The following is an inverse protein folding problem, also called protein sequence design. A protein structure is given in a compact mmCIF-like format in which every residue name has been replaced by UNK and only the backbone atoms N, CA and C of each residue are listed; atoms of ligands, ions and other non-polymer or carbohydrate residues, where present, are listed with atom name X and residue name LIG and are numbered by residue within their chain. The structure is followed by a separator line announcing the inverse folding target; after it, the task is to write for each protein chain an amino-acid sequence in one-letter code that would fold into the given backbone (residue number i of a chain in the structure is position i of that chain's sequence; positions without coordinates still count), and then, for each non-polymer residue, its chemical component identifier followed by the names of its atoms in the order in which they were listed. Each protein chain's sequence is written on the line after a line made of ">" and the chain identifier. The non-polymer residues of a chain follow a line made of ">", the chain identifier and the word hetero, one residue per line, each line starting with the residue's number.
data_IF_796186458324
#
_entry.id   IF_796186458324
#
_cell.length_a   1.000
_cell.length_b   1.000
_cell.length_c   1.000
_cell.angle_alpha   90.00
_cell.angle_beta   90.00
_cell.angle_gamma   90.00
#
_symmetry.space_group_name_H-M   'P 1'
#
loop_
_entity.id
_entity.type
_entity.pdbx_description
1 polymer ?
#
# COMPACT_ATOMS: atom_id res chain seq x y z
N UNK A 1 -3.05 -19.38 9.23
CA UNK A 1 -2.22 -18.26 8.50
C UNK A 1 -3.12 -17.01 7.97
N UNK A 2 -3.30 -15.84 8.52
CA UNK A 2 -4.36 -14.54 8.25
C UNK A 2 -3.82 -14.55 6.68
N UNK A 3 -4.51 -14.71 5.52
CA UNK A 3 -4.25 -13.49 4.20
C UNK A 3 -4.30 -12.02 4.44
N UNK A 4 -3.44 -11.92 4.35
CA UNK A 4 -3.50 -10.22 4.01
C UNK A 4 -2.41 -9.92 3.10
N UNK A 5 -3.34 -9.67 1.58
CA UNK A 5 -2.52 -9.33 0.55
C UNK A 5 -2.12 -7.83 0.37
N UNK A 6 -2.66 -6.77 1.66
CA UNK A 6 -2.09 -5.64 1.75
C UNK A 6 -1.78 -5.44 3.25
N UNK A 7 -0.21 -4.94 3.13
CA UNK A 7 0.50 -4.32 4.35
C UNK A 7 0.87 -2.81 4.50
N UNK A 8 0.65 -2.12 5.36
CA UNK A 8 1.47 -0.71 5.17
C UNK A 8 2.01 -0.45 6.51
N UNK A 9 3.40 -0.10 6.63
CA UNK A 9 3.88 -0.08 7.59
C UNK A 9 4.80 1.59 7.64
N UNK A 10 5.32 1.77 8.56
CA UNK A 10 6.64 2.93 8.09
C UNK A 10 7.58 2.48 8.67
N UNK A 11 9.13 2.50 7.95
CA UNK A 11 10.19 2.19 8.00
C UNK A 11 11.32 3.36 8.15
N UNK A 12 11.88 3.70 9.11
CA UNK A 12 12.36 5.46 9.36
C UNK A 12 10.89 6.18 9.31
N UNK A 13 11.14 7.15 8.32
CA UNK A 13 10.39 8.21 8.16
C UNK A 13 9.49 8.00 6.85
N UNK A 14 9.63 6.75 6.47
CA UNK A 14 8.92 6.71 5.11
C UNK A 14 7.85 5.73 5.47
N UNK A 15 6.87 6.29 4.64
CA UNK A 15 5.41 4.88 4.59
C UNK A 15 5.87 3.85 3.29
N UNK A 16 5.76 2.94 3.53
CA UNK A 16 5.73 1.64 2.56
C UNK A 16 4.54 0.80 2.57
N UNK A 17 4.13 0.41 1.42
CA UNK A 17 3.22 -0.46 1.01
C UNK A 17 3.68 -2.05 0.23
N UNK A 18 3.18 -3.18 0.73
CA UNK A 18 3.37 -4.40 0.15
C UNK A 18 2.71 -5.24 -0.17
N UNK A 19 2.29 -5.07 -1.31
CA UNK A 19 1.08 -6.29 -2.40
C UNK A 19 1.21 -7.44 -2.56
N UNK A 20 0.60 -8.64 -1.89
CA UNK A 20 0.91 -9.82 -2.41
C UNK A 20 -0.05 -10.24 -3.69
N UNK A 21 0.15 -11.29 -4.59
CA UNK A 21 -0.99 -11.58 -5.40
C UNK A 21 -1.96 -12.36 -4.39
N UNK A 22 -3.03 -12.33 -5.28
CA UNK A 22 -4.58 -13.14 -4.40
C UNK A 22 -4.11 -14.82 -4.40
N UNK A 23 -4.08 -15.39 -3.49
CA UNK A 23 -3.92 -16.78 -3.61
C UNK A 23 -5.20 -17.96 -4.02
N UNK A 24 -6.48 -17.36 -4.38
CA UNK A 24 -7.26 -18.14 -4.77
C UNK A 24 -7.79 -17.79 -6.14
N UNK A 25 -8.87 -19.06 -6.72
CA UNK A 25 -9.57 -18.20 -8.10
C UNK A 25 -10.91 -17.66 -7.80
N UNK A 26 -11.36 -17.14 -6.63
CA UNK A 26 -12.18 -16.33 -6.25
C UNK A 26 -11.37 -14.61 -5.88
N UNK A 27 -10.18 -14.74 -6.70
CA UNK A 27 -9.19 -13.65 -6.57
C UNK A 27 -9.67 -12.24 -6.48
N UNK A 28 -9.80 -11.47 -5.53
CA UNK A 28 -9.87 -9.93 -5.16
C UNK A 28 -9.60 -9.38 -6.76
N UNK A 29 -10.06 -8.69 -7.42
CA UNK A 29 -10.18 -7.57 -8.27
C UNK A 29 -9.19 -6.80 -8.17
N UNK A 30 -8.26 -6.44 -9.04
CA UNK A 30 -7.80 -4.81 -9.22
C UNK A 30 -8.16 -3.61 -8.24
N UNK A 31 -9.49 -4.21 -8.61
CA UNK A 31 -9.65 -2.38 -8.34
C UNK A 31 -10.12 -2.83 -6.43
N UNK A 32 -10.81 -3.51 -6.29
CA UNK A 32 -10.86 -4.59 -4.76
C UNK A 32 -9.80 -4.10 -3.90
N UNK A 33 -8.90 -4.64 -4.74
CA UNK A 33 -7.43 -4.78 -4.22
C UNK A 33 -6.65 -3.15 -4.07
N UNK A 34 -7.22 -2.49 -4.79
CA UNK A 34 -6.97 -0.35 -4.99
C UNK A 34 -7.80 -0.28 -3.66
N UNK A 35 -8.67 -0.55 -3.75
CA UNK A 35 -9.32 0.42 -2.87
C UNK A 35 -8.82 -0.33 -0.82
N UNK A 36 -8.94 -1.59 -1.11
CA UNK A 36 -7.98 -2.37 0.43
C UNK A 36 -6.89 -1.39 0.60
N UNK A 37 -6.32 -1.21 -0.60
CA UNK A 37 -4.75 -0.59 0.17
C UNK A 37 -5.18 1.21 -0.21
N UNK A 38 -5.81 1.80 -0.29
CA UNK A 38 -6.34 3.42 -0.53
C UNK A 38 -6.55 3.13 0.97
N UNK A 39 -7.56 2.28 1.34
CA UNK A 39 -8.57 2.35 3.14
C UNK A 39 -7.23 1.84 4.02
N UNK A 40 -6.02 1.10 3.62
CA UNK A 40 -5.24 0.44 4.89
C UNK A 40 -4.14 2.03 4.72
N UNK A 41 -3.80 2.50 3.90
CA UNK A 41 -2.91 3.83 3.99
C UNK A 41 -3.58 4.95 4.46
N UNK A 42 -5.23 5.07 4.03
CA UNK A 42 -5.75 6.24 4.98
C UNK A 42 -5.79 5.72 6.47
N UNK A 43 -5.83 4.59 6.59
CA UNK A 43 -6.42 4.06 8.35
C UNK A 43 -4.23 4.57 8.90
N UNK A 44 -3.50 4.27 8.22
CA UNK A 44 -2.21 4.60 8.61
C UNK A 44 -1.90 5.56 8.81
N UNK A 45 -2.21 6.48 8.03
CA UNK A 45 -1.55 8.21 8.34
C UNK A 45 -2.91 8.92 8.69
N UNK A 46 -3.68 8.74 9.54
CA UNK A 46 -5.04 9.23 10.12
C UNK A 46 -4.60 9.98 11.28
N UNK A 47 -3.73 9.99 11.63
CA UNK A 47 -2.94 11.20 13.24
C UNK A 47 -1.82 12.20 12.37
N UNK A 48 -1.51 11.88 10.96
CA UNK A 48 -0.58 12.43 10.29
C UNK A 48 -1.21 13.04 8.83
N UNK A 49 -1.77 13.74 9.45
CA UNK A 49 -2.25 14.48 7.61
C UNK A 49 -0.86 15.22 6.45
N UNK A 50 0.25 15.38 7.64
CA UNK A 50 1.45 15.75 6.77
C UNK A 50 1.83 15.06 5.84
N UNK A 51 1.82 13.83 5.86
CA UNK A 51 1.95 12.30 5.33
C UNK A 51 1.73 12.38 3.85
N UNK A 52 2.59 13.20 2.83
CA UNK A 52 2.14 13.17 1.55
C UNK A 52 2.28 11.66 0.69
N UNK A 53 0.94 11.46 0.30
CA UNK A 53 1.18 10.04 -0.57
C UNK A 53 1.70 10.14 -2.04
N UNK A 54 2.45 9.31 -2.67
CA UNK A 54 2.53 9.14 -3.84
C UNK A 54 1.81 8.15 -4.37
N UNK A 55 0.55 8.21 -4.55
CA UNK A 55 -0.51 7.37 -5.41
C UNK A 55 -0.40 6.91 -6.43
N UNK A 56 0.32 7.20 -7.37
CA UNK A 56 0.75 6.51 -8.62
C UNK A 56 1.74 5.60 -8.22
N UNK A 57 2.32 5.06 -7.07
CA UNK A 57 3.55 4.33 -6.92
C UNK A 57 2.48 3.50 -6.29
N UNK A 58 1.46 3.58 -5.35
CA UNK A 58 0.15 2.67 -4.69
C UNK A 58 -0.04 2.09 -6.16
N UNK A 59 -0.80 2.59 -6.78
CA UNK A 59 -1.09 2.00 -8.02
C UNK A 59 -0.67 0.82 -8.70
N UNK A 60 0.98 1.42 -9.08
CA UNK A 60 1.57 0.72 -9.34
C UNK A 60 1.85 -0.60 -8.70
N UNK A 61 2.03 -0.74 -7.59
CA UNK A 61 2.12 -1.97 -6.47
C UNK A 61 0.70 -2.68 -6.71
N UNK A 62 -0.21 -2.30 -6.90
CA UNK A 62 -1.49 -2.82 -7.16
C UNK A 62 -1.71 -3.81 -8.28
N UNK A 63 -0.50 -3.07 -9.28
CA UNK A 63 -0.60 -3.91 -10.80
C UNK A 63 0.51 -5.49 -10.44
N UNK A 64 1.64 -4.71 -10.14
CA UNK A 64 2.89 -5.41 -9.51
C UNK A 64 2.54 -6.55 -9.12
N UNK A 65 2.15 -6.65 -7.86
CA UNK A 65 1.89 -7.41 -6.22
C UNK A 65 2.55 -7.94 -6.37
N UNK A 66 4.16 -7.95 -6.37
CA UNK A 66 5.14 -8.22 -6.02
C UNK A 66 5.55 -8.90 -5.07
N UNK A 67 5.02 -8.91 -4.19
CA UNK A 67 5.36 -9.14 -2.76
C UNK A 67 6.53 -8.46 -1.75
N UNK A 68 7.14 -7.42 -2.46
CA UNK A 68 7.82 -6.44 -1.94
C UNK A 68 7.66 -5.24 -1.40
N UNK A 69 8.32 -4.23 -0.16
CA UNK A 69 7.71 -2.88 -0.15
C UNK A 69 8.29 -2.18 -0.99
N UNK A 70 7.19 -1.11 -1.21
CA UNK A 70 7.30 0.05 -1.97
C UNK A 70 7.32 1.20 -1.11
N UNK A 71 7.53 2.38 -1.11
CA UNK A 71 8.37 3.68 -0.57
C UNK A 71 6.52 4.27 -1.23
N UNK A 72 6.59 5.00 -0.84
CA UNK A 72 5.13 5.62 -0.87
C UNK A 72 4.61 6.65 -0.27
N UNK A 73 5.42 7.17 0.72
CA UNK A 73 5.54 8.22 1.29
C UNK A 73 6.17 9.35 -0.17
N UNK A 74 5.81 10.93 0.19
CA UNK A 74 6.98 11.89 -0.13
C UNK A 74 8.55 12.13 0.60
N UNK A 75 9.27 12.43 -0.12
CA UNK A 75 10.07 13.30 0.47
C UNK A 75 9.76 14.60 -0.05
N UNK A 76 9.40 15.30 1.05
CA UNK A 76 10.00 17.16 0.61
C UNK A 76 11.51 16.79 0.47
N UNK A 77 11.81 17.59 -0.10
CA UNK A 77 13.50 17.77 -0.23
C UNK A 77 13.29 18.81 0.62
N UNK A 78 13.97 19.19 1.98
CA UNK A 78 14.66 20.30 2.62
C UNK A 78 15.84 20.69 2.13
#
# INVERSE_FOLDING_TARGET
>A
LVNQPVKVGWFGDHLYIEIHPPLDEDAVSDEALLQLAVDSVREKIADDSRIAVRWSRLRQAVKEKSGIPHMISRQDSI
#
